data_IF_582431334834
#
_entry.id   IF_582431334834
#
_cell.length_a   1.000
_cell.length_b   1.000
_cell.length_c   1.000
_cell.angle_alpha   90.00
_cell.angle_beta   90.00
_cell.angle_gamma   90.00
#
_symmetry.space_group_name_H-M   'P 1'
#
loop_
_entity.id
_entity.type
_entity.pdbx_description
1 polymer ?
#
# COMPACT_ATOMS: atom_id res chain seq x y z
N UNK A 1 19.14 -3.50 8.56
CA UNK A 1 19.77 -2.50 8.46
C UNK A 1 18.19 -1.51 9.01
N UNK A 2 17.84 -0.93 10.82
CA UNK A 2 17.08 -1.12 11.03
C UNK A 2 16.22 0.21 10.30
N UNK A 3 17.14 1.14 10.11
CA UNK A 3 17.04 1.96 9.30
C UNK A 3 16.22 2.16 7.85
N UNK A 4 16.80 0.74 7.12
CA UNK A 4 15.99 0.57 5.52
C UNK A 4 14.67 0.02 6.00
N UNK A 5 14.66 -0.83 6.97
CA UNK A 5 13.22 -1.29 7.22
C UNK A 5 11.90 -0.04 7.76
N UNK A 6 12.49 0.80 8.52
CA UNK A 6 11.83 1.84 8.69
C UNK A 6 11.21 2.64 7.56
N UNK A 7 12.30 2.97 6.21
CA UNK A 7 11.95 3.62 5.31
C UNK A 7 11.30 3.04 4.43
N UNK A 8 10.79 1.20 4.35
CA UNK A 8 10.25 0.41 3.77
C UNK A 8 8.99 0.33 4.31
N UNK A 9 9.31 0.01 5.28
CA UNK A 9 7.38 0.54 6.29
C UNK A 9 7.02 2.25 5.60
N UNK A 10 7.45 2.73 6.27
CA UNK A 10 7.08 4.39 5.45
C UNK A 10 6.48 4.19 4.37
N UNK A 11 7.21 3.89 3.25
CA UNK A 11 7.06 3.89 1.91
C UNK A 11 6.52 3.09 1.42
N UNK A 12 6.08 2.06 2.09
CA UNK A 12 4.59 1.13 2.24
C UNK A 12 3.40 1.58 2.53
N UNK A 13 3.55 2.13 4.00
CA UNK A 13 2.05 3.07 3.96
C UNK A 13 1.72 3.73 3.00
N UNK A 14 2.99 4.38 2.52
CA UNK A 14 2.44 5.92 1.44
C UNK A 14 2.01 4.99 0.32
N UNK A 15 2.59 3.95 -0.46
CA UNK A 15 1.80 3.41 -1.12
C UNK A 15 0.56 2.73 -1.30
N UNK A 16 0.28 1.82 -0.20
CA UNK A 16 -0.60 1.41 -0.04
C UNK A 16 -2.14 2.60 -0.20
N UNK A 17 -1.46 3.32 0.61
CA UNK A 17 -3.01 4.56 0.86
C UNK A 17 -2.89 5.12 -0.19
N UNK A 18 -1.75 5.52 -0.97
CA UNK A 18 -2.26 6.58 -2.50
C UNK A 18 -3.01 5.74 -3.10
N UNK A 19 -2.53 4.39 -3.29
CA UNK A 19 -2.90 3.39 -4.67
C UNK A 19 -4.37 3.00 -3.90
N UNK A 20 -4.89 2.78 -3.12
CA UNK A 20 -6.00 2.98 -2.49
C UNK A 20 -6.92 3.89 -2.95
N UNK A 21 -7.08 4.93 -2.19
CA UNK A 21 -7.42 6.56 -2.33
C UNK A 21 -7.76 6.93 -3.67
N UNK A 22 -6.43 6.25 -4.74
CA UNK A 22 -6.29 7.15 -6.14
C UNK A 22 -6.97 5.92 -6.81
N UNK A 23 -7.54 4.98 -6.25
CA UNK A 23 -8.44 3.36 -7.04
C UNK A 23 -7.84 2.78 -8.10
N UNK A 24 -5.89 3.09 -7.70
CA UNK A 24 -5.13 2.01 -8.74
C UNK A 24 -5.46 1.02 -8.69
N UNK A 25 -5.28 0.36 -10.19
CA UNK A 25 -5.36 -1.27 -10.52
C UNK A 25 -4.02 -1.47 -11.05
N UNK A 26 -4.42 -2.86 -11.53
CA UNK A 26 -3.18 -3.90 -12.26
C UNK A 26 -1.73 -3.54 -11.51
N UNK A 27 -2.11 -4.11 -10.15
CA UNK A 27 -0.47 -4.54 -9.24
C UNK A 27 -0.22 -5.67 -9.30
N UNK A 28 0.96 -5.87 -9.62
CA UNK A 28 1.73 -7.10 -9.99
C UNK A 28 3.29 -6.58 -9.64
N UNK A 29 4.02 -7.90 -9.59
CA UNK A 29 5.55 -7.34 -8.63
C UNK A 29 6.42 -6.72 -10.21
N UNK A 30 6.14 -6.87 -11.44
CA UNK A 30 6.97 -5.79 -12.75
C UNK A 30 6.60 -4.15 -12.55
N UNK A 31 5.63 -4.00 -11.64
CA UNK A 31 5.28 -2.19 -11.21
C UNK A 31 5.67 -1.73 -9.76
N UNK A 32 6.15 -2.80 -8.72
CA UNK A 32 6.44 -2.51 -7.44
C UNK A 32 7.94 -2.83 -7.60
N UNK A 33 8.44 -1.27 -7.04
CA UNK A 33 9.85 -1.12 -7.52
C UNK A 33 10.34 -1.33 -5.76
N UNK A 34 12.13 -1.32 -5.54
CA UNK A 34 12.43 -1.18 -4.32
C UNK A 34 13.94 -0.79 -4.40
N UNK A 35 13.55 0.19 -3.48
CA UNK A 35 15.63 1.02 -3.73
C UNK A 35 16.47 0.25 -2.63
N UNK A 36 17.69 0.55 -3.47
CA UNK A 36 18.65 0.24 -1.90
C UNK A 36 18.90 0.61 -0.51
N UNK A 37 17.87 2.03 -0.83
CA UNK A 37 17.87 2.68 0.09
C UNK A 37 16.34 2.06 1.55
N UNK A 38 15.72 1.28 0.58
CA UNK A 38 14.70 0.86 1.34
C UNK A 38 13.09 0.77 1.12
N UNK A 39 13.26 2.35 -0.04
CA UNK A 39 11.65 2.71 -0.37
C UNK A 39 11.03 1.71 -0.97
N UNK A 40 10.04 1.76 -1.24
CA UNK A 40 9.30 0.88 -1.61
C UNK A 40 8.40 2.07 -2.88
N UNK A 41 8.33 1.71 -3.90
CA UNK A 41 7.33 2.95 -4.73
C UNK A 41 6.49 2.11 -5.95
N UNK A 42 5.47 2.68 -6.61
CA UNK A 42 5.31 1.93 -7.65
C UNK A 42 5.46 2.89 -9.27
N UNK A 43 5.64 2.16 -10.16
CA UNK A 43 5.79 2.86 -11.32
C UNK A 43 4.32 1.92 -12.61
N UNK A 44 3.84 2.66 -13.54
CA UNK A 44 2.94 2.73 -14.27
C UNK A 44 1.49 2.78 -13.65
N UNK A 45 0.84 3.46 -14.10
CA UNK A 45 -0.56 4.39 -13.38
C UNK A 45 -1.66 4.16 -14.53
N UNK A 46 -1.59 2.82 -16.08
CA UNK A 46 -1.84 3.51 -16.66
C UNK A 46 -3.39 2.98 -16.20
N UNK A 47 -3.59 2.80 -15.02
CA UNK A 47 -5.25 2.16 -14.94
C UNK A 47 -5.48 2.60 -12.98
N UNK A 48 -5.83 4.35 -13.14
CA UNK A 48 -6.32 4.61 -12.28
C UNK A 48 -8.08 5.35 -12.22
N UNK A 49 -7.96 6.13 -10.81
CA UNK A 49 -9.53 6.23 -10.55
C UNK A 49 -10.60 5.31 -11.02
N UNK A 50 -10.14 3.78 -10.81
CA UNK A 50 -11.01 2.79 -10.70
C UNK A 50 -11.48 2.17 -12.02
N UNK A 51 -10.61 2.65 -13.03
CA UNK A 51 -10.32 2.00 -14.58
C UNK A 51 -9.49 0.73 -14.32
N UNK A 52 -10.20 -0.56 -14.82
CA UNK A 52 -9.75 -1.55 -14.98
C UNK A 52 -9.01 -2.11 -16.56
N UNK A 53 -7.78 -3.25 -16.07
CA UNK A 53 -7.42 -4.33 -17.15
C UNK A 53 -8.55 -5.08 -17.48
N UNK A 54 -8.46 -5.96 -18.45
CA UNK A 54 -9.26 -6.97 -18.98
C UNK A 54 -9.18 -8.31 -18.26
N UNK A 55 -8.19 -8.22 -17.85
CA UNK A 55 -7.28 -9.40 -16.58
C UNK A 55 -6.66 -8.51 -15.33
N UNK A 56 -7.62 -8.24 -14.21
CA UNK A 56 -6.75 -7.58 -13.22
C UNK A 56 -6.24 -8.68 -11.99
N UNK A 57 -5.40 -7.94 -11.11
CA UNK A 57 -5.18 -8.06 -9.65
C UNK A 57 -5.95 -7.55 -8.81
N UNK A 58 -6.05 -8.60 -7.34
CA UNK A 58 -6.34 -7.43 -6.48
C UNK A 58 -6.50 -6.26 -6.26
N UNK A 59 -7.07 -5.38 -5.98
CA UNK A 59 -7.19 -3.77 -5.59
C UNK A 59 -5.96 -3.63 -4.88
N UNK A 60 -5.30 -4.20 -3.90
CA UNK A 60 -4.35 -3.83 -2.96
C UNK A 60 -3.35 -5.55 -3.15
N UNK A 61 -2.45 -5.06 -3.42
CA UNK A 61 -1.17 -5.94 -4.14
C UNK A 61 -0.09 -5.32 -3.31
N UNK A 62 0.66 -6.48 -2.34
CA UNK A 62 1.92 -6.17 -1.79
C UNK A 62 2.73 -7.34 -2.40
N UNK A 63 4.35 -7.25 -2.68
CA UNK A 63 5.32 -8.22 -2.81
C UNK A 63 5.24 -8.89 -1.56
N UNK A 64 5.37 -10.63 -1.30
CA UNK A 64 5.09 -11.10 -0.28
C UNK A 64 6.73 -10.68 0.18
N UNK A 65 8.05 -10.62 -0.17
CA UNK A 65 9.10 -10.29 0.11
C UNK A 65 8.89 -8.84 1.59
N UNK A 66 8.03 -8.36 1.14
CA UNK A 66 7.61 -6.90 1.72
C UNK A 66 7.46 -7.33 3.08
N UNK A 67 6.01 -8.26 3.13
CA UNK A 67 5.39 -8.69 4.44
C UNK A 67 6.58 -9.40 4.88
N UNK A 68 6.67 -10.34 4.66
CA UNK A 68 8.09 -11.02 5.55
C UNK A 68 9.43 -10.18 6.09
N UNK A 69 9.67 -9.40 5.18
CA UNK A 69 10.89 -8.39 5.27
C UNK A 69 10.31 -7.68 7.09
N UNK A 70 9.31 -6.97 6.50
CA UNK A 70 8.58 -5.86 7.46
C UNK A 70 8.12 -6.63 8.76
N UNK A 71 7.97 -8.43 8.88
CA UNK A 71 7.87 -9.27 10.34
C UNK A 71 7.09 -8.33 10.80
N UNK A 72 6.87 -8.25 12.00
CA UNK A 72 6.20 -8.14 13.25
C UNK A 72 5.63 -6.38 12.73
N UNK A 73 6.27 -5.71 12.26
CA UNK A 73 6.31 -4.14 12.03
C UNK A 73 5.08 -3.98 10.73
N UNK A 74 4.92 -5.21 10.38
CA UNK A 74 3.52 -5.55 8.90
C UNK A 74 2.45 -4.81 9.40
N UNK A 75 1.89 -5.40 10.93
CA UNK A 75 1.08 -4.81 11.89
C UNK A 75 0.39 -3.49 12.29
N UNK A 76 2.25 -2.82 12.57
CA UNK A 76 1.95 -1.22 12.72
C UNK A 76 1.89 -0.77 11.06
N UNK A 77 2.22 -1.02 9.96
CA UNK A 77 2.11 -0.85 8.74
C UNK A 77 0.29 -0.56 8.27
N UNK A 78 -0.27 -1.55 8.08
CA UNK A 78 -1.80 -1.81 7.85
C UNK A 78 -2.19 -0.88 9.23
N UNK A 79 -1.94 -0.62 10.51
CA UNK A 79 -2.47 0.15 11.44
C UNK A 79 -2.52 2.05 10.37
N UNK A 80 -1.23 1.74 10.31
CA UNK A 80 -0.54 3.32 9.47
C UNK A 80 -1.19 3.55 8.65
N UNK A 81 -1.99 3.09 7.65
CA UNK A 81 -2.78 3.04 6.41
C UNK A 81 -3.91 4.00 6.97
N UNK A 82 -4.69 3.19 8.00
CA UNK A 82 -6.06 3.68 8.77
C UNK A 82 -5.97 4.90 8.96
N UNK A 83 -4.08 5.35 9.38
CA UNK A 83 -4.70 6.65 10.23
C UNK A 83 -4.03 7.72 8.87
N UNK A 84 -3.15 7.06 8.28
CA UNK A 84 -3.49 8.27 6.51
C UNK A 84 -4.37 8.41 6.24
N UNK A 85 -4.92 7.60 5.40
CA UNK A 85 -6.40 7.77 5.35
C UNK A 85 -7.60 8.11 5.62
N UNK A 86 -7.63 8.39 7.66
CA UNK A 86 -8.21 9.26 7.98
C UNK A 86 -8.09 10.64 7.80
N UNK A 87 -6.12 10.91 7.65
CA UNK A 87 -5.50 12.38 7.47
C UNK A 87 -5.98 12.64 6.15
N UNK A 88 -5.98 11.75 5.28
CA UNK A 88 -6.31 12.33 3.68
C UNK A 88 -7.47 12.52 3.65
N UNK A 89 -8.46 12.05 4.17
CA UNK A 89 -10.25 12.05 3.70
C UNK A 89 -10.50 13.17 5.30
N UNK A 90 -10.04 13.84 6.33
CA UNK A 90 -9.93 14.54 7.09
C UNK A 90 -11.62 14.71 7.92
N UNK A 91 -11.55 13.02 7.79
CA UNK A 91 -12.67 12.22 8.37
C UNK A 91 -12.64 11.61 9.70
N UNK A 92 -12.54 12.74 10.52
CA UNK A 92 -12.64 12.29 12.25
C UNK A 92 -13.50 10.96 12.68
N UNK A 93 -14.51 11.12 12.00
CA UNK A 93 -15.47 9.93 12.84
C UNK A 93 -15.78 8.92 11.89
N UNK A 94 -15.62 7.89 11.13
CA UNK A 94 -15.86 6.28 10.76
C UNK A 94 -14.56 5.81 11.06
N UNK A 95 -15.39 4.39 10.43
CA UNK A 95 -13.90 3.67 9.88
C UNK A 95 -13.31 3.98 8.66
N UNK A 96 -12.38 4.35 8.30
CA UNK A 96 -11.97 5.04 6.90
C UNK A 96 -12.83 3.96 6.02
N UNK A 97 -13.28 4.58 4.62
CA UNK A 97 -13.79 3.27 3.56
C UNK A 97 -13.21 2.30 3.44
N UNK A 98 -13.41 1.22 3.02
CA UNK A 98 -12.63 0.18 2.88
C UNK A 98 -11.49 -0.40 3.20
N UNK A 99 -11.22 0.21 4.73
CA UNK A 99 -10.54 -0.25 5.39
C UNK A 99 -9.87 -1.80 5.94
N UNK A 100 -10.93 -2.69 5.27
CA UNK A 100 -11.40 -4.43 5.69
C UNK A 100 -10.26 -4.85 3.93
N UNK A 101 -10.51 -3.84 2.87
CA UNK A 101 -9.40 -4.42 1.58
C UNK A 101 -7.83 -4.04 2.14
N UNK A 102 -7.61 -3.14 2.71
CA UNK A 102 -5.91 -3.50 3.63
C UNK A 102 -6.10 -4.55 4.36
N UNK A 103 -6.99 -4.50 5.44
CA UNK A 103 -6.81 -5.66 6.35
C UNK A 103 -7.00 -7.06 6.08
N UNK A 104 -7.31 -7.42 4.66
CA UNK A 104 -7.51 -8.47 4.08
C UNK A 104 -6.35 -8.61 3.02
N UNK A 105 -5.02 -8.26 3.32
CA UNK A 105 -4.25 -8.12 1.82
C UNK A 105 -3.26 -8.83 3.42
N UNK A 106 -2.79 -10.38 2.69
CA UNK A 106 -2.29 -11.60 3.37
C UNK A 106 -0.81 -11.24 4.12
#
# INVERSE_FOLDING_TARGET
DASKLDTLAATTVAYLTACYALGVRDGHDDNIMLRDDGSLFRVDFGFVFGATPEIDTPQTVVARAVTVALGERWLEVVAACGDSLTALTGDSYGSPPALDCLSSVP
#
